data_IF_424283379137
#
_entry.id   IF_424283379137
#
_cell.length_a   1.000
_cell.length_b   1.000
_cell.length_c   1.000
_cell.angle_alpha   90.00
_cell.angle_beta   90.00
_cell.angle_gamma   90.00
#
_symmetry.space_group_name_H-M   'P 1'
#
loop_
_entity.id
_entity.type
_entity.pdbx_description
1 polymer ?
#
# COMPACT_ATOMS: atom_id res chain seq x y z
N UNK A 1 -0.54 5.56 10.34
CA UNK A 1 -0.38 7.03 10.53
C UNK A 1 -1.65 7.57 11.17
N UNK A 2 -1.70 8.75 11.80
CA UNK A 2 -3.08 9.67 12.25
C UNK A 2 -4.03 9.10 11.16
N UNK A 3 -5.36 9.15 12.03
CA UNK A 3 -6.58 8.81 11.14
C UNK A 3 -6.81 7.50 10.10
N UNK A 4 -6.00 6.67 10.65
CA UNK A 4 -5.95 5.12 10.03
C UNK A 4 -7.30 5.14 9.29
N UNK A 5 -7.44 4.35 8.28
CA UNK A 5 -8.70 4.22 7.87
C UNK A 5 -9.99 4.68 7.91
N UNK A 6 -9.25 5.85 8.36
CA UNK A 6 -11.00 7.06 8.71
C UNK A 6 -12.07 6.37 9.71
N UNK A 7 -11.49 5.60 10.81
CA UNK A 7 -12.15 5.33 11.64
C UNK A 7 -13.28 3.68 11.08
N UNK A 8 -12.37 3.09 10.22
CA UNK A 8 -13.38 1.83 9.97
C UNK A 8 -12.68 0.23 10.29
N UNK A 9 -12.65 -0.30 10.07
CA UNK A 9 -12.10 -2.08 10.15
C UNK A 9 -10.93 -1.82 10.80
N UNK A 10 -9.63 -0.99 10.16
CA UNK A 10 -8.52 -1.42 10.85
C UNK A 10 -8.45 0.29 11.13
N UNK A 11 -8.76 0.73 11.79
CA UNK A 11 -8.80 1.56 12.76
C UNK A 11 -7.36 1.82 13.67
N UNK A 12 -7.06 2.98 14.08
CA UNK A 12 -6.15 3.17 14.71
C UNK A 12 -4.77 4.15 13.96
N UNK A 13 -3.58 3.60 14.29
CA UNK A 13 -2.70 4.72 14.18
C UNK A 13 -2.34 5.38 15.37
N UNK A 14 -0.91 6.37 15.23
CA UNK A 14 -0.76 7.41 15.85
C UNK A 14 -1.62 8.38 16.52
N UNK A 15 -1.50 8.90 17.84
CA UNK A 15 -2.77 9.85 18.17
C UNK A 15 -2.46 11.37 17.57
N UNK A 16 -1.19 11.52 16.92
CA UNK A 16 -1.13 12.60 16.48
C UNK A 16 0.45 12.74 15.86
N UNK A 17 0.65 13.91 14.89
CA UNK A 17 1.72 14.03 13.94
C UNK A 17 2.83 13.63 14.75
N UNK A 18 2.94 14.46 15.59
CA UNK A 18 4.66 14.01 16.58
C UNK A 18 4.64 13.00 17.01
N UNK A 19 3.23 12.09 17.00
CA UNK A 19 3.48 10.55 18.49
C UNK A 19 4.09 9.74 16.69
N UNK A 20 3.45 10.67 15.55
CA UNK A 20 3.68 9.65 14.60
C UNK A 20 5.43 10.19 13.80
N UNK A 21 5.52 10.81 13.61
CA UNK A 21 7.22 11.39 13.62
C UNK A 21 7.73 11.06 14.58
N UNK A 22 7.71 10.47 15.79
CA UNK A 22 8.61 9.87 17.06
C UNK A 22 8.93 8.29 16.44
N UNK A 23 7.35 7.64 15.89
CA UNK A 23 7.39 6.28 15.53
C UNK A 23 8.43 5.95 14.44
N UNK A 24 8.46 7.31 13.73
CA UNK A 24 9.41 7.00 11.92
C UNK A 24 10.30 6.77 12.08
N UNK A 25 11.10 7.71 13.10
CA UNK A 25 12.42 7.68 13.73
C UNK A 25 12.70 7.03 14.63
N UNK A 26 12.24 6.30 15.46
CA UNK A 26 12.95 4.75 16.39
C UNK A 26 12.51 3.62 15.06
N UNK A 27 11.53 3.55 14.00
CA UNK A 27 11.75 2.81 12.97
C UNK A 27 12.90 2.75 12.79
N UNK A 28 13.32 3.98 11.76
CA UNK A 28 14.44 4.27 10.97
C UNK A 28 15.36 3.78 11.74
N UNK A 29 15.86 4.18 13.38
CA UNK A 29 16.63 4.02 14.09
C UNK A 29 17.07 2.36 14.28
N UNK A 30 15.63 1.71 14.03
CA UNK A 30 16.04 0.26 14.46
C UNK A 30 16.32 -0.64 13.17
N UNK A 31 16.30 -0.20 11.81
CA UNK A 31 16.35 -0.24 10.46
C UNK A 31 18.13 -0.44 10.42
N UNK A 32 19.09 0.62 11.11
CA UNK A 32 20.60 0.86 11.66
C UNK A 32 20.56 0.95 9.65
N UNK A 33 21.87 0.30 9.29
CA UNK A 33 22.05 -0.09 8.17
C UNK A 33 21.89 -0.49 7.38
N UNK A 34 21.25 -1.94 7.84
CA UNK A 34 20.57 -2.95 6.99
C UNK A 34 19.76 -2.55 5.39
N UNK A 35 20.23 -3.69 4.85
CA UNK A 35 19.00 -3.55 3.62
C UNK A 35 17.50 -3.52 3.42
N UNK A 36 17.25 -3.28 3.17
CA UNK A 36 15.17 -3.06 3.87
C UNK A 36 14.67 -2.57 2.58
N UNK A 37 13.49 -3.02 2.44
CA UNK A 37 12.61 -2.37 1.44
C UNK A 37 10.96 -1.67 2.85
N UNK A 38 10.57 -1.02 2.15
CA UNK A 38 9.11 -0.39 3.22
C UNK A 38 8.52 -0.12 2.40
N UNK A 39 7.18 -0.82 2.54
CA UNK A 39 5.73 -0.32 1.94
C UNK A 39 5.53 0.50 2.96
N UNK A 40 5.11 1.92 3.01
CA UNK A 40 4.95 3.00 3.41
C UNK A 40 3.35 3.28 3.44
N UNK A 41 2.84 3.39 4.46
CA UNK A 41 0.75 3.62 4.84
C UNK A 41 0.45 3.07 3.84
N UNK A 42 -0.06 1.66 3.50
CA UNK A 42 -1.41 0.90 3.15
C UNK A 42 -2.01 1.86 2.76
N UNK A 43 -3.33 2.36 2.13
CA UNK A 43 -4.64 3.06 2.16
C UNK A 43 -4.19 4.51 2.53
N UNK A 44 -3.05 4.96 2.70
CA UNK A 44 -3.23 6.26 3.46
C UNK A 44 -3.40 7.42 2.08
N UNK A 45 -2.77 7.49 1.19
CA UNK A 45 -2.66 8.28 -0.06
C UNK A 45 -4.13 7.65 -0.83
N UNK A 46 -4.91 6.59 -1.16
CA UNK A 46 -5.78 6.22 -1.63
C UNK A 46 -7.21 6.89 -0.59
N UNK A 47 -7.29 6.55 0.49
CA UNK A 47 -8.24 6.62 1.55
C UNK A 47 -8.33 8.31 2.09
N UNK A 48 -7.37 9.10 1.85
CA UNK A 48 -7.56 10.29 2.46
C UNK A 48 -8.51 11.47 1.83
N UNK A 49 -9.73 11.32 1.23
CA UNK A 49 -10.85 12.07 0.80
C UNK A 49 -11.71 12.07 2.33
N UNK A 50 -11.73 10.90 3.28
CA UNK A 50 -12.60 10.99 4.26
C UNK A 50 -11.74 12.49 5.45
N UNK A 51 -10.97 12.99 4.85
CA UNK A 51 -10.45 14.16 5.98
C UNK A 51 -10.82 15.02 5.15
N UNK A 52 -11.06 16.19 6.18
CA UNK A 52 -11.07 17.86 5.87
C UNK A 52 -9.67 17.59 5.53
N UNK A 53 -9.41 19.29 4.90
CA UNK A 53 -8.15 19.32 3.95
C UNK A 53 -7.13 19.83 4.54
N UNK A 54 -6.83 20.43 5.94
CA UNK A 54 -5.86 20.66 6.46
C UNK A 54 -5.44 19.15 6.67
N UNK A 55 -6.12 18.21 7.16
CA UNK A 55 -5.70 16.45 7.54
C UNK A 55 -5.65 15.46 6.26
N UNK A 56 -5.68 16.29 5.44
CA UNK A 56 -5.15 15.57 4.07
C UNK A 56 -3.49 15.97 3.39
N UNK A 57 -3.53 17.61 3.99
CA UNK A 57 -2.08 18.21 3.89
C UNK A 57 -1.59 17.36 5.20
N UNK A 58 -1.26 17.11 5.90
CA UNK A 58 -0.96 16.62 7.52
C UNK A 58 -0.14 15.18 7.20
N UNK A 59 -1.27 14.22 6.44
CA UNK A 59 -1.19 13.43 6.03
C UNK A 59 0.20 12.61 4.88
N UNK A 60 0.12 13.81 3.79
CA UNK A 60 1.06 13.98 2.97
C UNK A 60 2.39 14.87 3.08
N UNK A 61 2.10 15.59 4.42
CA UNK A 61 3.32 15.94 5.40
C UNK A 61 4.24 14.91 5.80
N UNK A 62 3.17 14.35 6.55
CA UNK A 62 3.83 12.61 7.22
C UNK A 62 4.71 12.16 6.44
N UNK A 63 4.03 11.54 5.50
CA UNK A 63 4.68 10.59 4.42
C UNK A 63 5.73 10.75 3.76
N UNK A 64 5.83 12.16 3.17
CA UNK A 64 7.21 13.04 3.09
C UNK A 64 8.36 12.68 4.44
N UNK A 65 7.55 13.27 5.04
CA UNK A 65 8.44 13.26 6.19
C UNK A 65 9.08 11.65 6.22
N UNK A 66 8.32 10.79 6.43
CA UNK A 66 8.52 9.23 6.49
C UNK A 66 9.58 8.94 5.51
N UNK A 67 9.63 9.10 3.93
CA UNK A 67 10.36 9.10 2.76
C UNK A 67 11.76 9.62 3.48
N UNK A 68 11.82 10.73 3.90
CA UNK A 68 13.21 10.89 4.03
C UNK A 68 14.11 10.40 4.88
N UNK A 69 13.29 10.13 5.97
CA UNK A 69 13.64 9.89 7.29
C UNK A 69 14.47 8.41 6.91
N UNK A 70 13.62 7.83 6.19
CA UNK A 70 14.14 6.18 5.85
C UNK A 70 15.16 6.33 4.66
N UNK A 71 14.98 6.91 3.97
CA UNK A 71 15.91 7.39 2.96
C UNK A 71 17.19 7.76 3.30
N UNK A 72 17.10 8.59 4.21
CA UNK A 72 18.35 8.46 5.40
C UNK A 72 19.32 7.94 5.83
N UNK A 73 18.53 6.09 5.73
CA UNK A 73 18.54 4.99 6.40
C UNK A 73 19.37 4.21 4.92
N UNK A 74 19.42 4.55 3.92
CA UNK A 74 19.81 3.86 2.85
C UNK A 74 18.10 2.59 2.21
N UNK A 75 16.82 3.01 3.35
CA UNK A 75 16.22 1.87 2.55
C UNK A 75 15.13 2.50 1.38
N UNK A 76 15.11 1.10 0.72
CA UNK A 76 13.73 1.14 -0.43
C UNK A 76 12.62 1.56 -0.01
N UNK A 77 11.85 2.98 -0.48
CA UNK A 77 10.90 3.11 0.37
C UNK A 77 9.45 3.00 -0.69
N UNK A 78 8.48 2.57 -0.73
CA UNK A 78 7.51 2.54 -1.95
C UNK A 78 6.58 3.26 -1.36
N UNK A 79 5.95 4.38 -1.46
CA UNK A 79 4.60 4.88 -1.08
C UNK A 79 3.76 3.80 -1.74
N UNK A 80 2.43 3.53 -0.82
CA UNK A 80 1.42 2.91 -1.30
C UNK A 80 0.65 3.79 -2.27
N UNK A 81 -0.20 3.44 -3.07
CA UNK A 81 -0.82 4.31 -4.54
C UNK A 81 -2.46 3.20 -4.16
N UNK A 82 -2.84 2.79 -3.14
CA UNK A 82 -3.92 1.74 -3.05
C UNK A 82 -4.22 1.00 -4.37
N UNK A 83 -5.00 1.01 -5.55
CA UNK A 83 -5.47 -0.02 -6.31
C UNK A 83 -5.82 0.65 -7.16
N UNK A 84 -5.70 -0.01 -8.97
CA UNK A 84 -6.29 0.63 -10.41
C UNK A 84 -7.93 0.49 -10.15
N UNK A 85 -8.73 0.42 -8.95
CA UNK A 85 -10.18 0.88 -9.03
C UNK A 85 -10.59 1.73 -8.00
N UNK A 86 -9.26 2.45 -7.63
CA UNK A 86 -10.15 3.26 -6.32
C UNK A 86 -9.67 4.38 -6.94
N UNK A 87 -8.43 5.16 -7.00
CA UNK A 87 -8.40 6.86 -7.48
C UNK A 87 -7.88 6.74 -8.90
N UNK A 88 -8.37 7.37 -9.66
CA UNK A 88 -7.80 7.75 -11.03
C UNK A 88 -6.21 7.95 -11.02
N UNK A 89 -5.52 7.35 -12.09
CA UNK A 89 -3.84 7.75 -11.73
C UNK A 89 -3.29 9.41 -11.93
N UNK A 90 -4.01 9.81 -12.79
CA UNK A 90 -3.75 11.19 -12.70
C UNK A 90 -3.46 11.85 -11.35
N UNK A 91 -4.66 11.68 -10.54
CA UNK A 91 -5.07 12.16 -8.95
C UNK A 91 -3.84 11.72 -8.19
N UNK A 92 -3.69 9.95 -8.20
CA UNK A 92 -2.94 9.58 -7.60
C UNK A 92 -1.55 9.61 -7.84
N UNK A 93 -1.31 10.13 -9.31
CA UNK A 93 0.26 10.76 -9.08
C UNK A 93 0.52 12.53 -8.85
N UNK A 94 -0.63 12.64 -8.43
CA UNK A 94 -0.70 14.69 -7.87
C UNK A 94 -0.32 13.87 -5.88
N UNK A 95 -0.93 13.28 -5.77
CA UNK A 95 -1.19 12.94 -4.33
C UNK A 95 0.86 12.39 -4.45
N UNK A 96 0.82 11.39 -4.86
CA UNK A 96 2.18 11.24 -5.06
C UNK A 96 3.94 12.22 -4.98
N UNK A 97 3.23 13.04 -5.90
CA UNK A 97 3.99 14.02 -5.98
C UNK A 97 4.06 15.24 -4.93
N UNK A 98 3.00 15.67 -3.80
CA UNK A 98 3.03 16.51 -2.88
C UNK A 98 3.50 15.11 -1.62
N UNK A 99 3.77 13.82 -1.42
CA UNK A 99 4.38 13.26 -0.94
C UNK A 99 5.51 12.77 -0.81
N UNK A 100 6.14 13.36 -1.67
CA UNK A 100 7.96 13.01 -2.32
C UNK A 100 8.51 11.84 -2.80
N UNK A 101 7.36 11.46 -3.61
CA UNK A 101 7.72 10.42 -4.26
C UNK A 101 8.96 10.49 -5.04
N UNK A 102 9.56 11.39 -5.55
CA UNK A 102 10.63 12.08 -6.55
C UNK A 102 11.80 11.46 -5.22
N UNK A 103 11.59 11.45 -3.85
CA UNK A 103 12.82 10.90 -3.07
C UNK A 103 12.53 9.20 -2.92
N UNK A 104 11.62 8.70 -2.90
CA UNK A 104 11.26 7.36 -2.90
C UNK A 104 11.79 6.55 -4.20
N UNK A 105 11.98 5.30 -3.87
CA UNK A 105 12.58 4.19 -4.89
C UNK A 105 11.05 3.90 -6.26
N UNK A 106 9.79 4.12 -5.36
CA UNK A 106 8.56 3.49 -5.89
C UNK A 106 7.24 4.04 -5.57
N UNK A 107 6.50 2.88 -5.83
CA UNK A 107 5.11 3.28 -4.94
C UNK A 107 4.80 1.75 -4.99
N UNK A 108 3.77 1.28 -4.02
CA UNK A 108 3.17 0.01 -4.14
C UNK A 108 1.64 -0.14 -4.40
N UNK A 109 0.89 -1.34 -5.26
CA UNK A 109 -0.36 -1.46 -5.82
C UNK A 109 -0.72 -2.63 -5.06
N UNK A 110 -2.00 -2.75 -4.97
CA UNK A 110 -2.76 -3.82 -4.91
C UNK A 110 -2.85 -4.95 -2.96
N UNK A 111 -2.22 -3.28 -2.21
CA UNK A 111 -2.04 -4.33 -0.89
C UNK A 111 -3.84 -4.40 -0.81
N UNK A 112 -3.47 -6.21 0.11
CA UNK A 112 -4.79 -6.76 0.69
C UNK A 112 -5.90 -6.91 0.07
N UNK A 113 -5.68 -6.03 -1.77
CA UNK A 113 -6.60 -6.44 -2.48
C UNK A 113 -6.30 -7.74 -3.53
N UNK A 114 -7.43 -7.60 -4.93
CA UNK A 114 -7.56 -8.75 -5.16
C UNK A 114 -7.71 -8.44 -6.85
N UNK A 115 -7.25 -7.14 -7.43
CA UNK A 115 -7.34 -7.29 -8.94
C UNK A 115 -5.87 -7.69 -9.37
N UNK A 116 -5.68 -8.42 -10.88
CA UNK A 116 -5.35 -9.04 -11.48
C UNK A 116 -3.59 -8.39 -11.68
N UNK A 117 -3.19 -8.86 -12.08
CA UNK A 117 -1.53 -8.46 -12.32
C UNK A 117 -1.13 -7.37 -13.74
N UNK A 118 -2.60 -7.84 -14.56
CA UNK A 118 -2.87 -6.94 -16.42
C UNK A 118 -3.15 -5.79 -15.70
N UNK A 119 -3.89 -5.47 -15.07
CA UNK A 119 -4.54 -4.45 -14.29
C UNK A 119 -4.03 -3.20 -13.89
N UNK A 120 -3.17 -3.87 -12.46
CA UNK A 120 -2.32 -3.25 -11.53
C UNK A 120 -0.90 -2.67 -12.77
N UNK A 121 -0.53 -3.64 -13.87
CA UNK A 121 0.62 -3.00 -14.41
C UNK A 121 0.13 -2.08 -15.39
N UNK A 122 -1.52 -1.93 -15.71
CA UNK A 122 -1.50 -0.89 -16.56
C UNK A 122 -1.81 0.73 -16.08
N UNK A 123 -2.18 0.22 -14.71
CA UNK A 123 -2.46 1.25 -13.62
C UNK A 123 -1.24 1.85 -13.34
N UNK A 124 -0.17 1.18 -12.67
CA UNK A 124 0.73 1.51 -12.15
C UNK A 124 1.54 2.66 -13.47
N UNK A 125 1.66 1.76 -14.87
CA UNK A 125 2.65 2.43 -15.56
C UNK A 125 1.80 3.64 -16.08
N UNK A 126 0.71 4.16 -15.92
CA UNK A 126 0.14 5.19 -15.67
C UNK A 126 0.59 6.35 -14.82
N UNK A 127 0.41 5.90 -13.67
CA UNK A 127 1.22 6.89 -12.42
C UNK A 127 2.31 6.90 -12.81
N UNK A 128 3.29 6.07 -12.74
CA UNK A 128 4.75 5.83 -13.16
C UNK A 128 5.48 7.40 -14.00
N UNK A 129 4.53 7.13 -15.48
CA UNK A 129 4.98 7.76 -16.50
C UNK A 129 4.66 9.41 -15.86
N UNK A 130 3.26 9.74 -15.39
CA UNK A 130 3.49 11.02 -14.44
C UNK A 130 4.10 11.39 -12.88
N UNK A 131 4.86 10.47 -12.83
CA UNK A 131 5.55 10.82 -11.41
C UNK A 131 7.32 10.54 -11.47
N UNK A 132 7.32 10.71 -13.06
CA UNK A 132 8.71 10.34 -13.85
C UNK A 132 9.92 9.12 -13.49
N UNK A 133 8.84 8.30 -14.03
CA UNK A 133 9.08 7.01 -14.47
C UNK A 133 9.74 6.02 -13.54
N UNK A 134 9.03 6.02 -11.97
CA UNK A 134 8.69 5.75 -10.60
C UNK A 134 8.41 4.81 -10.94
N UNK A 135 9.19 3.30 -10.35
CA UNK A 135 9.18 2.07 -10.43
C UNK A 135 7.99 1.52 -9.56
N UNK A 136 6.99 0.41 -9.53
CA UNK A 136 6.52 0.11 -8.48
C UNK A 136 6.47 -1.39 -8.74
N UNK A 137 5.85 -2.43 -7.04
CA UNK A 137 5.15 -3.33 -6.13
C UNK A 137 3.91 -3.59 -6.70
N UNK A 138 3.93 -4.59 -6.92
CA UNK A 138 2.08 -5.34 -6.97
C UNK A 138 2.51 -6.30 -5.42
N UNK A 139 1.24 -6.17 -5.04
CA UNK A 139 0.82 -7.34 -3.60
C UNK A 139 -0.17 -8.24 -4.85
N UNK A 140 0.33 -9.39 -4.53
CA UNK A 140 -0.15 -10.44 -5.91
C UNK A 140 -0.59 -12.14 -4.62
N UNK A 141 -0.66 -11.52 -3.39
CA UNK A 141 -0.89 -12.71 -2.28
C UNK A 141 -2.66 -13.14 -3.10
N UNK A 142 -3.32 -12.48 -3.33
CA UNK A 142 -4.96 -12.87 -3.47
C UNK A 142 -5.15 -12.69 -5.12
N UNK A 143 -4.65 -12.36 -6.00
CA UNK A 143 -4.95 -12.06 -7.10
C UNK A 143 -4.93 -13.29 -8.40
N UNK A 144 -5.01 -14.51 -7.77
CA UNK A 144 -4.19 -15.41 -8.60
C UNK A 144 -5.62 -15.29 -9.91
N UNK A 145 -7.08 -14.84 -9.42
CA UNK A 145 -8.36 -15.02 -10.69
C UNK A 145 -7.48 -13.89 -11.96
N UNK A 146 -6.72 -13.14 -11.69
CA UNK A 146 -6.44 -12.36 -12.52
C UNK A 146 -7.01 -11.19 -13.01
N UNK A 147 -8.72 -10.63 -12.01
CA UNK A 147 -9.76 -10.18 -12.46
C UNK A 147 -9.73 -8.69 -12.76
N UNK A 148 -9.79 -8.18 -13.53
CA UNK A 148 -10.08 -6.44 -13.56
C UNK A 148 -11.10 -5.74 -12.73
N UNK A 149 -11.98 -6.41 -12.03
CA UNK A 149 -12.99 -5.78 -11.15
C UNK A 149 -12.97 -6.89 -10.09
N UNK A 150 -12.44 -6.44 -8.61
CA UNK A 150 -12.84 -7.05 -7.38
C UNK A 150 -14.01 -6.58 -7.07
N UNK A 151 -14.95 -7.10 -6.64
CA UNK A 151 -16.57 -7.16 -6.27
C UNK A 151 -16.16 -6.77 -5.13
N UNK A 152 -16.52 -7.10 -3.85
CA UNK A 152 -16.55 -6.42 -2.38
C UNK A 152 -14.66 -7.25 -2.36
N UNK A 153 -13.80 -6.10 -1.69
CA UNK A 153 -12.73 -5.81 -0.77
C UNK A 153 -12.41 -6.91 0.68
N UNK A 154 -13.67 -6.88 1.27
CA UNK A 154 -14.06 -7.45 2.96
C UNK A 154 -14.06 -8.61 2.81
N UNK A 155 -13.08 -9.41 2.79
CA UNK A 155 -13.32 -11.55 2.56
C UNK A 155 -13.87 -11.93 1.52
N UNK A 156 -13.82 -11.22 0.23
CA UNK A 156 -14.52 -11.77 -0.71
C UNK A 156 -14.11 -13.52 -1.08
N UNK A 157 -15.24 -14.58 -0.90
CA UNK A 157 -14.76 -16.15 -0.97
C UNK A 157 -14.01 -16.04 -2.76
N UNK A 158 -13.50 -17.46 -2.48
CA UNK A 158 -13.33 -17.91 -4.13
C UNK A 158 -11.97 -17.32 -4.16
N UNK A 159 -11.35 -16.27 -3.76
CA UNK A 159 -10.03 -15.22 -4.67
C UNK A 159 -8.77 -16.80 -4.74
N UNK A 160 -8.01 -16.57 -5.40
CA UNK A 160 -6.77 -17.22 -5.55
C UNK A 160 -5.61 -17.00 -5.37
N UNK A 161 -4.70 -17.60 -4.72
CA UNK A 161 -3.06 -17.25 -4.64
C UNK A 161 -2.46 -16.96 -5.85
N UNK A 162 -2.07 -15.86 -5.90
CA UNK A 162 -1.61 -15.16 -7.14
C UNK A 162 -0.18 -15.26 -7.39
N UNK A 163 0.69 -15.21 -8.39
CA UNK A 163 2.07 -15.26 -8.17
C UNK A 163 2.66 -15.38 -7.02
N UNK A 164 3.63 -16.18 -7.12
CA UNK A 164 4.51 -15.90 -5.44
C UNK A 164 5.73 -15.22 -5.79
N UNK A 165 6.35 -14.26 -4.31
CA UNK A 165 7.20 -13.45 -4.72
C UNK A 165 8.54 -13.25 -5.76
N UNK A 166 8.34 -12.39 -6.57
CA UNK A 166 9.51 -12.63 -7.81
C UNK A 166 10.19 -11.33 -8.08
N UNK A 167 11.01 -10.85 -8.53
CA UNK A 167 11.73 -9.88 -9.70
C UNK A 167 11.50 -10.63 -10.82
N UNK A 168 10.95 -11.81 -11.38
CA UNK A 168 10.99 -11.80 -12.87
C UNK A 168 9.22 -11.23 -13.06
N UNK A 169 9.27 -9.98 -13.43
CA UNK A 169 7.25 -9.52 -13.47
C UNK A 169 7.22 -9.51 -14.54
N UNK A 170 7.74 -9.66 -16.12
CA UNK A 170 7.90 -9.02 -17.65
C UNK A 170 7.55 -7.84 -17.58
N UNK A 171 7.81 -7.03 -16.96
CA UNK A 171 7.81 -5.38 -16.99
C UNK A 171 8.82 -4.58 -16.74
N UNK A 172 9.75 -4.22 -17.30
CA UNK A 172 10.52 -2.94 -16.58
C UNK A 172 10.56 -1.89 -15.92
N UNK A 173 8.96 -1.65 -15.30
CA UNK A 173 8.55 -0.31 -14.77
C UNK A 173 7.99 -1.41 -12.86
N UNK A 174 7.98 -2.67 -13.12
CA UNK A 174 7.47 -3.40 -12.01
C UNK A 174 9.21 -4.41 -11.56
N UNK A 175 9.04 -3.40 -10.28
CA UNK A 175 10.63 -4.67 -9.64
C UNK A 175 10.17 -5.64 -8.79
N UNK A 176 8.98 -5.75 -8.28
CA UNK A 176 8.70 -7.22 -7.56
C UNK A 176 7.26 -7.22 -7.94
N UNK A 177 6.50 -8.72 -7.77
CA UNK A 177 5.57 -9.28 -7.55
C UNK A 177 5.80 -9.53 -5.82
N UNK A 178 5.44 -9.21 -4.69
CA UNK A 178 5.46 -9.51 -3.19
C UNK A 178 3.91 -9.92 -2.76
N UNK A 179 3.83 -10.47 -1.92
CA UNK A 179 3.23 -11.11 -0.84
C UNK A 179 3.25 -10.35 0.83
N UNK A 180 2.40 -8.98 0.57
CA UNK A 180 2.31 -7.87 1.50
C UNK A 180 1.19 -7.98 2.33
N UNK A 181 -0.04 -7.97 2.11
CA UNK A 181 -1.09 -8.85 2.78
C UNK A 181 -0.43 -10.24 3.35
N UNK A 182 -0.16 -11.02 4.50
CA UNK A 182 -0.32 -11.89 5.21
C UNK A 182 -1.64 -13.08 4.45
N UNK A 183 -1.35 -14.14 3.76
CA UNK A 183 -2.46 -14.75 3.28
C UNK A 183 -3.30 -15.57 4.81
N UNK A 184 -5.02 -15.80 4.69
CA UNK A 184 -5.21 -16.15 5.84
C UNK A 184 -5.69 -14.91 6.29
N UNK A 185 -5.29 -14.00 6.88
CA UNK A 185 -5.52 -12.98 7.94
C UNK A 185 -6.71 -12.50 7.54
N UNK A 186 -7.95 -12.46 7.95
CA UNK A 186 -9.24 -11.33 7.76
C UNK A 186 -8.89 -9.96 7.88
N UNK A 187 -9.47 -9.41 6.58
CA UNK A 187 -10.08 -8.40 6.63
C UNK A 187 -10.64 -7.21 7.53
N UNK A 188 -11.79 -8.02 7.78
CA UNK A 188 -12.53 -7.22 8.66
C UNK A 188 -13.84 -7.88 9.08
N UNK A 189 -14.60 -7.45 10.00
CA UNK A 189 -15.75 -8.22 10.53
C UNK A 189 -16.92 -8.89 9.17
N UNK A 190 -16.88 -7.74 8.34
CA UNK A 190 -17.12 -7.96 6.60
C UNK A 190 -18.76 -8.44 6.87
N UNK A 191 -19.46 -8.21 8.43
CA UNK A 191 -21.08 -9.22 8.78
C UNK A 191 -20.98 -10.61 8.95
N UNK A 192 -20.23 -10.83 10.15
CA UNK A 192 -20.19 -12.13 10.47
C UNK A 192 -18.53 -12.76 10.68
N UNK A 193 -17.62 -12.10 9.73
CA UNK A 193 -16.35 -12.84 9.71
C UNK A 193 -15.22 -12.53 10.96
N UNK A 194 -14.07 -12.85 11.30
CA UNK A 194 -12.93 -12.82 12.15
C UNK A 194 -12.54 -10.71 12.05
N UNK A 195 -12.46 -10.67 13.51
CA UNK A 195 -11.38 -9.45 13.14
C UNK A 195 -10.18 -9.06 12.15
N UNK A 196 -10.21 -7.80 11.79
CA UNK A 196 -9.00 -7.65 10.99
C UNK A 196 -7.34 -8.16 11.41
N UNK A 197 -6.88 -8.69 10.63
CA UNK A 197 -5.79 -8.96 10.96
C UNK A 197 -6.04 -10.52 11.83
N UNK A 198 -6.75 -11.18 11.95
CA UNK A 198 -6.92 -12.22 12.47
C UNK A 198 -6.82 -13.85 11.80
N UNK A 199 -5.87 -14.05 12.41
CA UNK A 199 -5.54 -15.75 10.96
C UNK A 199 -7.14 -16.61 10.96
N UNK A 200 -7.39 -16.86 9.74
CA UNK A 200 -8.77 -17.53 9.95
C UNK A 200 -8.56 -18.55 8.91
N UNK A 201 -8.44 -19.92 9.18
CA UNK A 201 -7.92 -21.08 8.35
C UNK A 201 -8.53 -21.29 7.72
N UNK A 202 -10.07 -21.03 7.06
CA UNK A 202 -10.97 -21.65 6.48
C UNK A 202 -10.92 -20.51 5.11
N UNK A 203 -10.05 -19.33 5.18
CA UNK A 203 -10.07 -18.45 4.34
C UNK A 203 -8.98 -18.75 3.45
N UNK A 204 -7.88 -19.80 4.42
CA UNK A 204 -6.87 -19.98 3.98
C UNK A 204 -6.72 -21.20 2.51
N UNK A 205 -7.29 -21.97 2.93
CA UNK A 205 -7.48 -22.96 3.01
C UNK A 205 -8.54 -23.24 1.30
N UNK A 206 -8.91 -22.32 1.06
CA UNK A 206 -9.68 -22.38 -0.05
C UNK A 206 -9.30 -21.44 -1.30
#
# INVERSE_FOLDING_TARGET
>A
MPHRDCGSYSRGGAGNANAYKQWIRGFAGGLGNKRAVVILEPDALAGMTCLKAGDQQERVDLIHDAVRVMKAKGAAVYIDAGNARWVPAAEMAARHTRAGIAEADGFSLNISNFLGNTINIAYGSDVSRRVGGKHFIVDTIRNGRNVSTAGTWCNPPGQLVGTAPTTNTGSSLVDAFLWIKTPGESDGTCGGCPPAGNWWADYALV
#
